data_IF_372283229078
#
_entry.id   IF_372283229078
#
_cell.length_a   1.000
_cell.length_b   1.000
_cell.length_c   1.000
_cell.angle_alpha   90.00
_cell.angle_beta   90.00
_cell.angle_gamma   90.00
#
_symmetry.space_group_name_H-M   'P 1'
#
loop_
_entity.id
_entity.type
_entity.pdbx_description
1 polymer ?
#
# COMPACT_ATOMS: atom_id res chain seq x y z
N UNK A 1 21.34 12.63 -7.30
CA UNK A 1 22.51 13.28 -7.54
C UNK A 1 22.47 14.57 -7.75
N UNK A 2 23.03 15.85 -7.03
CA UNK A 2 22.26 17.23 -7.63
C UNK A 2 23.94 17.32 -8.22
N UNK A 3 23.78 18.03 -9.54
CA UNK A 3 25.10 18.65 -10.31
C UNK A 3 24.37 20.42 -10.58
N UNK A 4 25.49 21.14 -10.44
CA UNK A 4 25.37 22.44 -10.31
C UNK A 4 26.28 22.95 -11.52
N UNK A 5 25.82 23.78 -12.47
CA UNK A 5 26.27 24.35 -13.62
C UNK A 5 26.07 25.91 -13.61
N UNK A 6 27.03 26.81 -13.28
CA UNK A 6 26.85 27.58 -12.79
C UNK A 6 25.73 28.30 -11.59
N UNK A 7 24.88 28.91 -12.19
CA UNK A 7 23.80 29.66 -11.13
C UNK A 7 22.77 28.39 -11.24
N UNK A 8 22.55 27.27 -11.78
CA UNK A 8 21.46 26.21 -12.12
C UNK A 8 21.82 25.01 -11.47
N UNK A 9 20.76 24.54 -10.23
CA UNK A 9 21.00 23.37 -9.58
C UNK A 9 20.26 22.23 -10.32
N UNK A 10 20.74 21.28 -11.24
CA UNK A 10 20.29 20.47 -11.80
C UNK A 10 20.40 18.67 -10.80
N UNK A 11 18.99 18.85 -10.29
CA UNK A 11 18.46 18.27 -8.99
C UNK A 11 18.27 16.54 -9.96
N UNK A 12 19.01 15.49 -10.02
CA UNK A 12 18.49 14.55 -10.91
C UNK A 12 17.98 13.44 -9.79
N UNK A 13 16.89 13.10 -9.32
CA UNK A 13 16.21 11.72 -8.39
C UNK A 13 16.51 10.97 -8.77
N UNK A 14 17.11 10.25 -8.48
CA UNK A 14 17.45 8.10 -9.09
C UNK A 14 16.43 7.87 -8.79
N UNK A 15 15.53 8.16 -8.62
CA UNK A 15 14.45 7.25 -7.47
C UNK A 15 13.26 7.71 -8.38
N UNK A 16 13.34 8.65 -9.26
CA UNK A 16 11.72 8.39 -10.00
C UNK A 16 11.79 7.78 -10.66
N UNK A 17 11.83 6.41 -10.60
CA UNK A 17 11.39 5.32 -11.35
C UNK A 17 10.39 5.05 -12.19
N UNK A 18 10.12 4.95 -12.88
CA UNK A 18 8.57 5.12 -14.12
C UNK A 18 8.04 4.88 -13.25
N UNK A 19 7.15 5.92 -13.17
CA UNK A 19 5.69 5.41 -12.02
C UNK A 19 4.93 4.49 -13.54
N UNK A 20 4.85 4.20 -13.86
CA UNK A 20 3.72 2.84 -14.47
C UNK A 20 3.33 2.38 -13.58
N UNK A 21 2.13 2.08 -14.27
CA UNK A 21 1.33 1.38 -13.15
C UNK A 21 1.21 0.17 -13.41
N UNK A 22 1.80 -0.68 -12.11
CA UNK A 22 2.21 -2.52 -11.73
C UNK A 22 1.00 -2.95 -12.34
N UNK A 23 -0.13 -2.76 -12.54
CA UNK A 23 -1.41 -2.94 -12.74
C UNK A 23 -2.42 -2.32 -13.99
N UNK A 24 -2.90 -2.79 -15.14
CA UNK A 24 -3.64 -2.14 -15.66
C UNK A 24 -5.18 -2.75 -15.42
N UNK A 25 -5.84 -1.75 -13.90
CA UNK A 25 -7.33 -1.73 -13.71
C UNK A 25 -8.68 -1.60 -14.67
N UNK A 26 -8.36 -0.68 -15.63
CA UNK A 26 -9.25 -0.44 -16.59
C UNK A 26 -10.15 1.05 -16.09
N UNK A 27 -11.16 1.36 -16.44
CA UNK A 27 -11.57 2.27 -16.30
C UNK A 27 -13.23 2.13 -15.37
N UNK A 28 -13.47 3.13 -14.68
CA UNK A 28 -14.73 2.81 -14.28
C UNK A 28 -14.88 3.05 -12.74
N UNK A 29 -16.06 3.16 -11.92
CA UNK A 29 -16.19 2.72 -10.38
C UNK A 29 -15.61 1.75 -9.34
N UNK A 30 -15.57 0.79 -10.37
CA UNK A 30 -15.42 -0.88 -9.91
C UNK A 30 -13.72 -0.85 -9.84
N UNK A 31 -13.10 -0.31 -10.99
CA UNK A 31 -11.48 -0.31 -11.41
C UNK A 31 -10.94 0.44 -10.60
N UNK A 32 -11.69 1.47 -10.09
CA UNK A 32 -11.03 2.56 -9.32
C UNK A 32 -10.87 1.81 -7.35
N UNK A 33 -11.78 1.62 -7.24
CA UNK A 33 -12.42 0.44 -6.08
C UNK A 33 -10.96 -0.32 -5.70
N UNK A 34 -11.00 -1.49 -7.23
CA UNK A 34 -10.31 -2.53 -7.22
C UNK A 34 -8.59 -1.51 -6.61
N UNK A 35 -8.05 -0.69 -7.68
CA UNK A 35 -7.02 -0.02 -7.57
C UNK A 35 -6.88 0.41 -5.65
N UNK A 36 -7.60 0.95 -5.74
CA UNK A 36 -7.29 1.67 -3.76
C UNK A 36 -7.20 0.45 -2.93
N UNK A 37 -7.74 -0.86 -2.74
CA UNK A 37 -7.45 -1.80 -2.65
C UNK A 37 -6.26 -2.01 -2.34
N UNK A 38 -5.78 -2.79 -3.67
CA UNK A 38 -4.57 -2.99 -4.51
C UNK A 38 -3.34 -2.10 -3.55
N UNK A 39 -3.84 -0.75 -3.26
CA UNK A 39 -2.88 0.19 -2.86
C UNK A 39 -2.72 -0.02 -1.29
N UNK A 40 -3.95 0.00 -0.99
CA UNK A 40 -3.98 -0.32 0.55
C UNK A 40 -3.34 -1.91 1.16
N UNK A 41 -3.64 -2.49 0.46
CA UNK A 41 -2.66 -3.96 0.68
C UNK A 41 -1.46 -3.70 0.22
N UNK A 42 -0.81 -2.94 -0.82
CA UNK A 42 0.41 -2.67 -0.77
C UNK A 42 0.97 -1.86 0.06
N UNK A 43 0.39 -1.15 0.68
CA UNK A 43 0.85 0.22 1.61
C UNK A 43 0.89 -0.18 3.05
N UNK A 44 -0.06 -1.32 3.33
CA UNK A 44 -0.05 -2.17 4.67
C UNK A 44 1.41 -3.27 4.69
N UNK A 45 1.58 -3.72 3.83
CA UNK A 45 3.09 -4.77 3.87
C UNK A 45 4.42 -3.35 3.71
N UNK A 46 4.03 -2.59 3.18
CA UNK A 46 5.29 -1.27 2.96
C UNK A 46 5.39 -0.59 4.41
N UNK A 47 4.43 -0.50 5.37
CA UNK A 47 4.62 0.25 6.56
C UNK A 47 5.36 -0.86 7.49
N UNK A 48 5.24 -1.69 7.33
CA UNK A 48 6.17 -3.15 8.31
C UNK A 48 7.25 -3.30 7.62
N UNK A 49 7.81 -3.19 6.53
CA UNK A 49 9.03 -3.38 6.16
C UNK A 49 10.32 -1.88 6.16
N UNK A 50 10.89 -2.30 7.26
CA UNK A 50 12.23 -1.64 7.38
C UNK A 50 13.50 -2.00 6.93
N UNK A 51 14.27 -1.69 7.11
CA UNK A 51 15.59 -1.75 6.90
C UNK A 51 16.67 -1.42 8.03
N UNK A 52 17.31 -2.15 8.68
CA UNK A 52 17.80 -1.96 10.09
C UNK A 52 19.20 -0.86 9.51
N UNK A 53 19.89 -0.04 9.91
CA UNK A 53 20.80 1.28 9.58
C UNK A 53 20.22 1.44 7.85
N UNK A 54 18.85 1.14 7.70
CA UNK A 54 18.34 1.83 6.22
C UNK A 54 19.23 1.06 5.11
N UNK A 55 19.75 -0.22 5.17
CA UNK A 55 20.35 -1.30 4.34
C UNK A 55 20.89 -2.40 4.33
N UNK A 56 20.66 -3.10 5.68
CA UNK A 56 20.95 -4.17 6.23
C UNK A 56 20.01 -5.28 6.32
N UNK A 57 19.84 -6.42 7.08
CA UNK A 57 18.67 -7.14 7.04
C UNK A 57 16.96 -6.22 6.95
N UNK A 58 15.96 -7.10 6.64
CA UNK A 58 14.24 -6.48 6.55
C UNK A 58 13.74 -6.83 7.89
N UNK A 59 13.87 -6.04 8.70
CA UNK A 59 12.92 -5.66 9.78
C UNK A 59 11.44 -5.46 9.17
N UNK A 60 11.00 -6.22 10.02
CA UNK A 60 9.50 -6.78 10.02
C UNK A 60 8.33 -5.68 11.15
N UNK A 61 7.67 -5.19 11.09
CA UNK A 61 6.95 -4.45 12.15
C UNK A 61 6.10 -5.11 12.63
N UNK A 62 5.58 -5.08 14.47
CA UNK A 62 4.42 -5.57 14.48
C UNK A 62 3.13 -5.05 14.25
N UNK A 63 2.21 -5.75 14.29
CA UNK A 63 0.47 -5.27 14.57
C UNK A 63 0.30 -3.78 14.91
N UNK A 64 0.67 -3.54 15.85
CA UNK A 64 0.28 -2.18 16.48
C UNK A 64 0.55 -0.93 15.71
N UNK A 65 1.10 -1.08 14.34
CA UNK A 65 1.39 -0.45 13.67
C UNK A 65 -0.13 -0.03 12.50
N UNK A 66 -0.58 -1.26 12.18
CA UNK A 66 -2.02 -1.15 11.44
C UNK A 66 -2.73 -0.12 11.85
N UNK A 67 -3.33 -0.30 12.92
CA UNK A 67 -4.43 0.84 13.06
C UNK A 67 -3.84 1.86 12.86
N UNK A 68 -2.85 2.52 12.51
CA UNK A 68 -2.45 3.89 12.37
C UNK A 68 -2.66 3.81 10.94
N UNK A 69 -2.17 2.71 10.04
CA UNK A 69 -1.76 2.20 8.72
C UNK A 69 -3.36 2.75 7.99
N UNK A 70 -4.51 1.95 8.68
CA UNK A 70 -5.83 2.34 8.39
C UNK A 70 -6.45 3.54 8.43
N UNK A 71 -6.25 4.05 9.28
CA UNK A 71 -6.62 5.89 10.00
C UNK A 71 -5.96 6.80 8.87
N UNK A 72 -4.31 6.67 8.59
CA UNK A 72 -3.79 7.46 7.91
C UNK A 72 -4.38 7.09 6.57
N UNK A 73 -4.37 6.22 5.78
CA UNK A 73 -5.24 5.64 4.23
C UNK A 73 -6.64 6.40 3.98
N UNK A 74 -7.37 6.00 5.11
CA UNK A 74 -9.00 6.68 4.84
C UNK A 74 -8.60 8.37 5.04
N UNK A 75 -8.00 8.90 5.99
CA UNK A 75 -7.77 10.61 5.94
C UNK A 75 -6.90 10.79 4.89
N UNK A 76 -6.24 10.59 4.49
CA UNK A 76 -5.64 10.79 3.19
C UNK A 76 -6.56 10.92 2.23
N UNK A 77 -7.30 9.68 1.92
CA UNK A 77 -8.32 10.17 0.96
C UNK A 77 -9.32 11.03 1.40
N UNK A 78 -9.79 11.54 2.37
CA UNK A 78 -11.13 12.55 2.93
C UNK A 78 -10.25 13.67 2.32
N UNK A 79 -8.92 13.57 2.83
CA UNK A 79 -8.45 14.76 2.93
C UNK A 79 -8.24 15.33 1.01
N UNK A 80 -8.31 14.42 -0.20
CA UNK A 80 -7.94 14.67 -1.23
C UNK A 80 -9.77 14.54 -2.04
N UNK A 81 -10.83 14.45 -1.12
CA UNK A 81 -11.95 13.67 -1.51
C UNK A 81 -13.08 14.42 -2.76
N UNK A 82 -12.64 16.07 -2.79
CA UNK A 82 -13.40 17.38 -3.84
C UNK A 82 -12.60 16.32 -4.99
N UNK A 83 -11.61 15.79 -5.21
CA UNK A 83 -10.67 15.44 -6.59
C UNK A 83 -11.17 14.21 -7.12
N UNK A 84 -11.71 12.96 -6.10
CA UNK A 84 -12.01 11.45 -6.42
C UNK A 84 -13.70 11.44 -6.57
N UNK A 85 -14.48 11.78 -5.55
CA UNK A 85 -15.85 11.57 -5.41
C UNK A 85 -16.57 11.52 -6.47
N UNK A 86 -17.04 12.41 -7.35
CA UNK A 86 -17.50 12.14 -8.61
C UNK A 86 -17.28 10.84 -9.14
N UNK A 87 -16.36 10.11 -9.17
CA UNK A 87 -15.60 8.78 -9.64
C UNK A 87 -15.98 7.58 -8.73
N UNK A 88 -15.71 8.14 -7.05
CA UNK A 88 -15.38 6.39 -6.04
C UNK A 88 -16.79 6.58 -5.29
N UNK A 89 -17.73 7.67 -5.62
CA UNK A 89 -18.52 7.73 -4.29
C UNK A 89 -18.61 8.38 -3.38
N UNK A 90 -19.06 8.17 -2.23
CA UNK A 90 -18.72 8.20 -0.49
C UNK A 90 -17.61 7.33 -0.50
N UNK A 91 -16.67 7.54 0.82
CA UNK A 91 -15.57 7.03 1.01
C UNK A 91 -15.97 5.86 2.14
N UNK A 92 -17.34 5.87 2.51
CA UNK A 92 -18.29 4.67 3.35
C UNK A 92 -18.04 3.73 2.19
N UNK A 93 -18.45 3.60 1.15
CA UNK A 93 -18.54 2.60 0.59
C UNK A 93 -17.16 1.73 0.58
N UNK A 94 -16.34 2.40 0.30
CA UNK A 94 -15.13 1.95 0.08
C UNK A 94 -14.58 1.07 1.42
N UNK A 95 -14.94 1.87 2.50
CA UNK A 95 -14.77 1.10 4.19
C UNK A 95 -15.67 -0.09 3.71
N UNK A 96 -16.92 0.23 4.04
CA UNK A 96 -17.82 -1.28 3.68
C UNK A 96 -17.10 -2.33 2.59
N UNK A 97 -16.46 -1.61 1.81
CA UNK A 97 -16.33 -3.06 0.88
C UNK A 97 -14.86 -3.71 1.59
N UNK A 98 -13.76 -2.98 2.28
CA UNK A 98 -12.37 -3.59 3.21
C UNK A 98 -12.83 -4.18 3.98
N UNK A 99 -13.70 -3.46 4.98
CA UNK A 99 -14.44 -4.60 5.90
C UNK A 99 -15.17 -5.25 5.80
N UNK A 100 -15.68 -6.18 4.54
CA UNK A 100 -16.86 -7.17 3.99
C UNK A 100 -15.38 -7.83 3.41
N UNK A 101 -14.67 -8.07 3.65
CA UNK A 101 -13.61 -9.31 2.72
C UNK A 101 -12.68 -9.60 4.27
N UNK A 102 -12.51 -11.23 3.84
CA UNK A 102 -12.31 -12.09 4.53
C UNK A 102 -10.64 -12.09 4.64
N UNK A 103 -10.16 -12.32 5.77
CA UNK A 103 -8.55 -12.66 6.18
C UNK A 103 -8.05 -13.54 5.07
N UNK A 104 -9.13 -14.48 3.95
CA UNK A 104 -8.55 -15.79 3.40
C UNK A 104 -8.67 -14.16 2.15
N UNK A 105 -10.04 -14.16 1.46
CA UNK A 105 -9.78 -12.84 0.58
C UNK A 105 -8.57 -11.75 0.30
N UNK A 106 -8.11 -11.09 1.74
CA UNK A 106 -6.83 -10.37 1.80
C UNK A 106 -5.57 -11.29 1.80
N UNK A 107 -5.54 -12.23 1.97
CA UNK A 107 -4.47 -13.45 1.91
C UNK A 107 -4.24 -13.27 0.22
N UNK A 108 -5.25 -13.78 -0.64
CA UNK A 108 -5.24 -13.67 -1.77
C UNK A 108 -4.75 -12.92 -2.86
N UNK A 109 -5.39 -11.59 -2.37
CA UNK A 109 -4.83 -10.39 -3.04
C UNK A 109 -3.68 -10.32 -2.19
N UNK A 110 -3.18 -10.24 -1.60
CA UNK A 110 -1.87 -10.29 -1.10
C UNK A 110 -0.75 -10.90 -2.20
N UNK A 111 -1.13 -12.25 -2.07
CA UNK A 111 -0.19 -13.28 -3.00
C UNK A 111 -0.29 -12.62 -4.34
N UNK A 112 -1.48 -12.40 -4.99
CA UNK A 112 -1.34 -11.67 -6.24
C UNK A 112 -0.79 -10.58 -6.37
N UNK A 113 -0.45 -9.78 -5.44
CA UNK A 113 0.24 -8.59 -5.39
C UNK A 113 2.02 -8.92 -4.79
N UNK A 114 2.46 -9.49 -4.37
CA UNK A 114 3.99 -10.03 -3.54
C UNK A 114 5.20 -10.06 -5.05
N UNK A 115 4.41 -10.73 -5.79
CA UNK A 115 6.06 -10.67 -7.41
C UNK A 115 5.76 -9.57 -7.84
N UNK A 116 4.58 -8.84 -8.44
CA UNK A 116 4.26 -7.52 -9.12
C UNK A 116 4.86 -6.38 -8.69
N UNK A 117 5.06 -6.32 -7.17
CA UNK A 117 5.15 -4.71 -6.46
C UNK A 117 6.64 -5.00 -5.49
N UNK A 118 7.16 -6.32 -4.99
CA UNK A 118 8.11 -6.56 -4.49
C UNK A 118 9.03 -7.63 -5.21
N UNK A 119 8.83 -7.73 -6.28
CA UNK A 119 9.88 -8.90 -7.18
C UNK A 119 11.26 -8.79 -7.23
N UNK A 120 11.27 -6.87 -7.12
CA UNK A 120 12.84 -6.20 -7.42
C UNK A 120 13.82 -6.86 -6.41
N UNK A 121 13.18 -6.76 -5.12
CA UNK A 121 13.68 -6.62 -4.16
C UNK A 121 13.78 -8.50 -2.81
N UNK A 122 14.71 -9.52 -3.49
CA UNK A 122 14.63 -10.86 -3.34
C UNK A 122 14.53 -10.88 -1.52
N UNK A 123 15.46 -10.19 -1.18
CA UNK A 123 15.46 -10.36 0.63
C UNK A 123 14.05 -9.96 1.23
N UNK A 124 13.30 -8.47 0.51
CA UNK A 124 12.03 -8.29 1.38
C UNK A 124 11.31 -9.30 0.48
N UNK A 125 11.10 -9.71 -0.29
CA UNK A 125 10.15 -10.94 -1.22
C UNK A 125 10.02 -12.10 -0.15
N UNK A 126 11.00 -12.52 0.03
CA UNK A 126 11.48 -13.85 1.43
C UNK A 126 10.65 -13.78 2.47
N UNK A 127 10.81 -12.24 2.93
CA UNK A 127 10.24 -11.83 4.18
C UNK A 127 8.66 -11.82 4.62
N UNK A 128 8.62 -11.03 2.55
CA UNK A 128 6.77 -10.92 3.00
C UNK A 128 6.14 -12.13 2.75
N UNK A 129 6.90 -13.24 2.03
CA UNK A 129 5.95 -14.55 1.85
C UNK A 129 6.38 -15.22 2.84
N UNK A 130 7.12 -15.30 3.99
CA UNK A 130 7.12 -16.15 5.34
C UNK A 130 6.06 -15.54 6.40
N UNK A 131 5.26 -13.81 5.83
CA UNK A 131 4.87 -13.15 6.92
C UNK A 131 3.09 -12.56 6.43
N UNK A 132 3.14 -13.13 4.92
CA UNK A 132 2.19 -12.92 4.19
C UNK A 132 0.32 -13.37 5.23
N UNK A 133 0.36 -14.58 5.05
CA UNK A 133 -0.96 -15.26 6.36
C UNK A 133 -1.11 -14.50 7.36
N UNK A 134 -0.08 -14.50 8.17
CA UNK A 134 -0.22 -13.90 9.57
C UNK A 134 -0.37 -12.15 9.73
N UNK A 135 0.22 -11.49 8.20
CA UNK A 135 -0.07 -10.27 8.20
C UNK A 135 -2.15 -9.89 8.11
N UNK A 136 -2.12 -11.01 6.76
CA UNK A 136 -3.79 -10.47 6.21
C UNK A 136 -4.74 -10.80 7.53
N UNK A 137 -4.18 -11.79 7.86
CA UNK A 137 -5.24 -11.98 9.74
C UNK A 137 -4.83 -10.53 10.38
N UNK A 138 -4.30 -10.38 10.51
CA UNK A 138 -3.63 -9.04 11.23
C UNK A 138 -4.53 -7.59 11.00
N UNK A 139 -4.43 -7.50 9.51
CA UNK A 139 -4.79 -6.53 9.21
C UNK A 139 -6.07 -6.91 8.94
N UNK A 140 -7.05 -8.20 8.50
CA UNK A 140 -8.37 -8.35 8.66
C UNK A 140 -8.77 -8.15 10.25
N UNK A 141 -7.85 -8.52 11.60
CA UNK A 141 -8.91 -8.00 12.69
C UNK A 141 -8.83 -6.60 13.13
N UNK A 142 -7.37 -5.84 12.21
CA UNK A 142 -7.39 -4.23 12.90
C UNK A 142 -8.61 -3.71 12.01
N UNK A 143 -8.41 -3.69 10.77
CA UNK A 143 -9.54 -3.53 9.68
C UNK A 143 -11.09 -3.74 10.67
N UNK A 144 -11.57 -4.76 11.21
CA UNK A 144 -12.91 -5.42 12.08
C UNK A 144 -12.78 -4.58 13.45
N UNK A 145 -11.46 -4.01 14.01
CA UNK A 145 -11.73 -3.67 15.13
C UNK A 145 -11.65 -1.93 14.74
N UNK A 146 -11.12 -1.51 13.85
CA UNK A 146 -11.47 -0.37 13.39
C UNK A 146 -12.94 0.42 13.43
N UNK A 147 -12.93 1.53 13.93
CA UNK A 147 -14.46 2.08 13.73
C UNK A 147 -14.48 3.67 12.90
N UNK A 148 -14.81 3.81 12.10
CA UNK A 148 -15.28 5.27 11.57
C UNK A 148 -16.08 6.18 12.10
#
# INVERSE_FOLDING_TARGET
AVRIHGAIVDVRLPTARDYQSVFDFGKGKKAAYTALVYFFLGLSVNMRLDRRNGVDDILWADEVCLPAVIEGFFEGLRAGSVAYVPVLGPIEDLYSLIEGLSSEDFHRVLDALVEPYFGDDPDALEVIQGRLETHARELHAAVQAFRD
#
